data_IF_064228478983
#
_entry.id   IF_064228478983
#
_cell.length_a   1.000
_cell.length_b   1.000
_cell.length_c   1.000
_cell.angle_alpha   90.00
_cell.angle_beta   90.00
_cell.angle_gamma   90.00
#
_symmetry.space_group_name_H-M   'P 1'
#
loop_
_entity.id
_entity.type
_entity.pdbx_description
1 polymer ?
#
# COMPACT_ATOMS: atom_id res chain seq x y z
N UNK A 1 -18.69 -10.70 3.87
CA UNK A 1 -19.16 -10.46 2.25
C UNK A 1 -18.80 -8.93 1.47
N UNK A 2 -17.62 -8.98 1.55
CA UNK A 2 -16.99 -8.08 -0.02
C UNK A 2 -17.44 -8.45 -1.11
N UNK A 3 -17.63 -7.13 -1.66
CA UNK A 3 -17.81 -6.84 -3.39
C UNK A 3 -17.01 -7.47 -3.99
N UNK A 4 -16.98 -8.20 -5.33
CA UNK A 4 -16.35 -8.59 -5.53
C UNK A 4 -15.37 -7.79 -6.40
N UNK A 5 -13.61 -7.72 -6.60
CA UNK A 5 -13.47 -6.58 -7.62
C UNK A 5 -13.57 -6.63 -9.12
N UNK A 6 -13.86 -5.45 -10.11
CA UNK A 6 -14.19 -4.88 -10.92
C UNK A 6 -12.69 -4.20 -11.52
N UNK A 7 -13.04 -4.94 -13.01
CA UNK A 7 -12.27 -3.52 -14.17
C UNK A 7 -12.66 -4.06 -15.15
N UNK A 8 -12.61 -2.82 -16.05
CA UNK A 8 -12.55 -2.55 -17.50
C UNK A 8 -11.42 -2.08 -18.22
N UNK A 9 -11.67 -3.32 -19.33
CA UNK A 9 -10.16 -3.11 -20.14
C UNK A 9 -10.73 -2.95 -21.46
N UNK A 10 -9.68 -2.09 -22.13
CA UNK A 10 -10.19 -1.93 -23.41
C UNK A 10 -8.31 -2.54 -23.96
N UNK A 11 -8.91 -2.42 -25.24
CA UNK A 11 -7.42 -3.62 -26.12
C UNK A 11 -8.00 -2.50 -27.26
N UNK A 12 -6.66 -1.91 -27.69
CA UNK A 12 -6.38 -1.29 -28.97
C UNK A 12 -5.84 -1.90 -30.56
N UNK A 13 -6.25 -1.32 -31.47
CA UNK A 13 -5.73 -2.11 -32.37
C UNK A 13 -5.75 -3.72 -32.66
N UNK A 14 -7.18 -4.16 -32.49
CA UNK A 14 -7.27 -5.78 -32.61
C UNK A 14 -8.67 -5.68 -33.24
N UNK A 15 -8.61 -6.96 -34.35
CA UNK A 15 -9.90 -7.09 -35.16
C UNK A 15 -10.89 -7.56 -34.14
N UNK A 16 -11.94 -8.05 -34.39
CA UNK A 16 -12.71 -8.85 -33.89
C UNK A 16 -12.55 -9.63 -33.08
N UNK A 17 -11.86 -10.99 -33.90
CA UNK A 17 -11.86 -12.27 -33.81
C UNK A 17 -10.25 -12.41 -33.05
N UNK A 18 -9.34 -11.33 -33.03
CA UNK A 18 -8.24 -11.08 -32.14
C UNK A 18 -8.58 -10.77 -30.72
N UNK A 19 -9.53 -9.45 -30.66
CA UNK A 19 -10.23 -9.69 -29.00
C UNK A 19 -11.08 -10.90 -28.83
N UNK A 20 -11.58 -11.34 -28.97
CA UNK A 20 -12.16 -12.81 -28.57
C UNK A 20 -10.78 -13.34 -27.92
N UNK A 21 -9.85 -13.62 -28.81
CA UNK A 21 -8.79 -14.75 -28.18
C UNK A 21 -8.40 -14.03 -27.19
N UNK A 22 -7.85 -12.24 -26.88
CA UNK A 22 -7.54 -11.93 -25.84
C UNK A 22 -8.53 -12.28 -24.97
N UNK A 23 -9.55 -12.45 -24.96
CA UNK A 23 -10.87 -12.31 -24.02
C UNK A 23 -10.91 -14.10 -23.77
N UNK A 24 -10.40 -15.10 -24.38
CA UNK A 24 -10.21 -16.27 -23.80
C UNK A 24 -9.68 -16.68 -23.15
N UNK A 25 -7.65 -16.15 -23.43
CA UNK A 25 -6.38 -15.58 -22.73
C UNK A 25 -6.57 -15.32 -21.50
N UNK A 26 -7.40 -14.04 -20.68
CA UNK A 26 -7.68 -13.66 -19.86
C UNK A 26 -8.13 -14.26 -18.72
N UNK A 27 -9.63 -14.84 -19.91
CA UNK A 27 -10.37 -15.57 -18.55
C UNK A 27 -9.98 -17.13 -18.50
N UNK A 28 -8.66 -17.31 -18.84
CA UNK A 28 -8.40 -18.69 -18.33
C UNK A 28 -7.08 -18.06 -16.88
N UNK A 29 -6.62 -16.54 -16.49
CA UNK A 29 -6.20 -15.90 -15.29
C UNK A 29 -6.56 -16.57 -14.52
N UNK A 30 -5.39 -17.04 -13.63
CA UNK A 30 -6.34 -17.45 -11.79
C UNK A 30 -6.93 -15.60 -11.16
N UNK A 31 -7.86 -15.92 -11.04
CA UNK A 31 -8.35 -14.90 -9.78
C UNK A 31 -9.41 -13.96 -10.54
N UNK A 32 -9.97 -14.49 -11.92
CA UNK A 32 -10.90 -13.94 -12.93
C UNK A 32 -11.71 -14.89 -12.75
N UNK A 33 -12.82 -14.15 -12.49
CA UNK A 33 -14.42 -14.93 -12.48
C UNK A 33 -14.83 -14.67 -13.51
N UNK A 34 -15.03 -13.74 -14.11
CA UNK A 34 -16.14 -13.50 -15.40
C UNK A 34 -15.73 -12.40 -16.38
N UNK A 35 -15.82 -12.48 -17.82
CA UNK A 35 -15.36 -11.28 -18.71
C UNK A 35 -16.63 -11.21 -19.33
N UNK A 36 -16.80 -10.26 -19.17
CA UNK A 36 -18.19 -9.59 -19.85
C UNK A 36 -17.76 -8.83 -21.22
N UNK A 37 -18.25 -9.58 -22.82
CA UNK A 37 -18.14 -8.75 -23.73
C UNK A 37 -19.18 -8.81 -25.12
N UNK A 38 -19.27 -8.66 -26.14
CA UNK A 38 -20.30 -8.69 -26.97
C UNK A 38 -20.68 -10.47 -27.41
N UNK A 39 -19.72 -10.77 -27.29
CA UNK A 39 -19.58 -12.16 -27.74
C UNK A 39 -20.32 -13.25 -27.52
N UNK A 40 -21.40 -12.69 -26.08
CA UNK A 40 -22.68 -13.61 -26.02
C UNK A 40 -24.02 -13.11 -26.44
N UNK A 41 -23.91 -11.84 -26.99
CA UNK A 41 -24.89 -11.30 -28.07
C UNK A 41 -24.68 -11.68 -29.40
N UNK A 42 -23.65 -11.52 -30.23
CA UNK A 42 -23.09 -11.87 -31.28
C UNK A 42 -21.96 -12.41 -31.68
N UNK A 43 -21.93 -13.36 -33.22
CA UNK A 43 -21.08 -13.89 -33.10
C UNK A 43 -20.16 -13.78 -34.18
N UNK A 44 -18.82 -13.30 -33.36
CA UNK A 44 -17.77 -12.88 -33.71
C UNK A 44 -16.99 -13.53 -34.41
N UNK A 45 -17.08 -14.60 -34.70
CA UNK A 45 -16.22 -15.76 -35.87
C UNK A 45 -17.13 -15.49 -37.47
N UNK A 46 -18.18 -14.94 -37.52
CA UNK A 46 -18.79 -14.47 -38.69
C UNK A 46 -18.12 -13.58 -39.55
N UNK A 47 -17.01 -12.53 -38.59
CA UNK A 47 -16.30 -11.12 -39.55
C UNK A 47 -17.40 -10.15 -39.50
N UNK A 48 -16.84 -9.11 -39.31
CA UNK A 48 -16.87 -7.84 -39.45
C UNK A 48 -17.83 -7.50 -40.65
N UNK A 49 -18.09 -8.03 -41.95
CA UNK A 49 -18.72 -8.06 -42.95
C UNK A 49 -20.54 -8.35 -42.55
N UNK A 50 -20.46 -9.56 -41.57
CA UNK A 50 -21.93 -9.97 -41.24
C UNK A 50 -22.40 -9.50 -39.68
N UNK A 51 -21.68 -8.68 -39.01
CA UNK A 51 -21.92 -7.93 -37.87
C UNK A 51 -22.38 -6.86 -38.26
N UNK A 52 -23.56 -6.26 -37.25
CA UNK A 52 -24.07 -5.12 -36.72
C UNK A 52 -23.15 -4.43 -36.08
N UNK A 53 -22.41 -3.46 -36.57
CA UNK A 53 -21.80 -2.94 -35.93
C UNK A 53 -21.84 -1.92 -34.93
N UNK A 54 -23.81 -1.46 -35.29
CA UNK A 54 -24.19 -0.41 -34.46
C UNK A 54 -24.87 -1.45 -33.27
N UNK A 55 -25.03 -2.78 -32.97
CA UNK A 55 -25.56 -3.16 -31.88
C UNK A 55 -24.45 -3.19 -31.34
N UNK A 56 -23.21 -3.30 -31.32
CA UNK A 56 -22.01 -3.55 -30.14
C UNK A 56 -21.25 -2.64 -29.94
N UNK A 57 -21.51 -1.40 -30.84
CA UNK A 57 -20.50 0.11 -30.11
C UNK A 57 -20.42 0.51 -29.25
N UNK A 58 -20.90 -0.15 -28.07
CA UNK A 58 -20.54 -0.03 -26.71
C UNK A 58 -19.13 -0.99 -26.41
N UNK A 59 -19.17 -1.73 -26.97
CA UNK A 59 -17.90 -3.08 -26.74
C UNK A 59 -17.04 -2.93 -27.99
N UNK A 60 -17.15 -2.86 -28.95
CA UNK A 60 -16.58 -2.67 -30.30
C UNK A 60 -16.57 -1.44 -31.35
N UNK A 61 -15.77 -0.93 -31.39
CA UNK A 61 -15.57 0.45 -32.09
C UNK A 61 -13.65 0.56 -32.64
N UNK A 62 -13.88 1.10 -33.76
CA UNK A 62 -12.71 1.73 -34.18
C UNK A 62 -11.15 0.85 -33.89
N UNK A 63 -11.86 -0.36 -34.08
CA UNK A 63 -10.68 -1.08 -34.02
C UNK A 63 -10.08 -1.35 -32.47
N UNK A 64 -11.35 -0.89 -31.43
CA UNK A 64 -10.88 -1.20 -29.97
C UNK A 64 -11.78 -1.98 -29.49
N UNK A 65 -11.81 -3.20 -28.35
CA UNK A 65 -12.39 -3.44 -27.94
C UNK A 65 -12.72 -3.39 -26.44
N UNK A 66 -13.75 -3.03 -25.87
CA UNK A 66 -14.16 -3.02 -24.29
C UNK A 66 -14.61 -4.26 -23.39
N UNK A 67 -14.01 -4.95 -22.59
CA UNK A 67 -14.65 -5.53 -21.59
C UNK A 67 -14.19 -5.52 -20.40
N UNK A 68 -15.55 -5.86 -19.60
CA UNK A 68 -15.47 -5.84 -18.38
C UNK A 68 -15.68 -7.00 -17.55
N UNK A 69 -14.40 -6.89 -16.66
CA UNK A 69 -13.47 -7.99 -16.20
C UNK A 69 -14.05 -7.79 -14.63
N UNK A 70 -14.38 -8.89 -14.19
CA UNK A 70 -15.09 -9.15 -12.83
C UNK A 70 -13.86 -10.60 -12.15
N UNK A 71 -13.19 -10.33 -10.74
CA UNK A 71 -12.57 -11.16 -10.15
C UNK A 71 -13.41 -11.93 -9.17
N UNK A 72 -13.12 -12.85 -8.65
CA UNK A 72 -13.39 -13.90 -7.61
C UNK A 72 -13.18 -13.53 -6.37
N UNK A 73 -12.30 -12.36 -5.90
CA UNK A 73 -12.29 -11.96 -4.84
C UNK A 73 -12.18 -10.22 -4.47
N UNK A 74 -11.85 -9.58 -3.89
CA UNK A 74 -12.19 -8.28 -3.46
C UNK A 74 -10.89 -7.77 -4.59
N UNK A 75 -11.24 -6.29 -4.21
CA UNK A 75 -10.04 -5.08 -5.34
C UNK A 75 -9.13 -5.54 -4.79
N UNK A 76 -8.65 -5.16 -3.74
CA UNK A 76 -7.67 -5.09 -2.75
C UNK A 76 -6.79 -6.48 -2.68
N UNK A 77 -7.33 -7.98 -2.96
CA UNK A 77 -6.67 -8.69 -2.28
C UNK A 77 -5.59 -9.17 -3.51
N UNK A 78 -4.65 -9.77 -2.71
CA UNK A 78 -3.33 -10.17 -3.15
C UNK A 78 -3.11 -11.03 -4.71
N UNK A 79 -4.58 -11.57 -4.65
CA UNK A 79 -4.99 -12.39 -5.90
C UNK A 79 -5.55 -11.49 -6.85
N UNK A 80 -6.46 -11.07 -6.56
CA UNK A 80 -6.79 -10.25 -7.35
C UNK A 80 -5.51 -8.67 -8.10
N UNK A 81 -4.47 -8.83 -7.56
CA UNK A 81 -3.64 -7.90 -8.03
C UNK A 81 -2.65 -8.86 -8.48
N UNK A 82 -2.44 -9.77 -8.62
CA UNK A 82 -1.54 -10.69 -9.73
C UNK A 82 -2.18 -11.20 -10.66
N UNK A 83 -3.42 -11.18 -11.01
CA UNK A 83 -4.23 -11.56 -11.77
C UNK A 83 -4.37 -10.16 -12.74
N UNK A 84 -4.35 -9.21 -11.97
CA UNK A 84 -4.19 -7.53 -13.27
C UNK A 84 -2.71 -7.35 -13.48
N UNK A 85 -1.79 -8.26 -12.75
CA UNK A 85 -0.53 -8.06 -13.82
C UNK A 85 -0.24 -9.39 -14.81
N UNK A 86 -0.66 -10.02 -14.28
CA UNK A 86 -0.82 -10.74 -15.68
C UNK A 86 -1.30 -11.18 -16.84
N UNK A 87 -2.63 -10.20 -16.54
CA UNK A 87 -3.62 -9.48 -17.81
C UNK A 87 -2.64 -8.77 -18.07
N UNK A 88 -2.14 -7.38 -17.61
CA UNK A 88 -1.46 -6.78 -18.26
C UNK A 88 -0.26 -7.20 -19.27
N UNK A 89 0.64 -8.22 -18.54
CA UNK A 89 1.85 -8.97 -19.26
C UNK A 89 0.89 -10.16 -20.48
N UNK A 90 -0.36 -10.52 -20.26
CA UNK A 90 -0.52 -10.70 -22.12
C UNK A 90 -1.43 -9.59 -22.88
N UNK A 91 -1.80 -8.69 -22.55
CA UNK A 91 -2.51 -7.95 -23.23
C UNK A 91 -1.24 -6.50 -23.70
N UNK A 92 -0.25 -6.37 -22.92
CA UNK A 92 1.09 -5.72 -23.34
C UNK A 92 0.26 -4.09 -23.43
N UNK A 93 1.14 -3.24 -24.07
CA UNK A 93 1.03 -2.02 -24.71
C UNK A 93 -0.39 -1.87 -25.06
N UNK A 94 -1.17 -2.92 -25.86
CA UNK A 94 -2.35 -2.58 -26.32
C UNK A 94 -3.62 -2.46 -25.31
N UNK A 95 -3.30 -2.97 -23.95
CA UNK A 95 -4.31 -3.49 -23.20
C UNK A 95 -4.27 -2.01 -22.46
N UNK A 96 -5.44 -1.38 -22.05
CA UNK A 96 -5.92 -0.09 -21.15
C UNK A 96 -6.58 -0.29 -20.12
N UNK A 97 -6.56 -0.18 -18.48
CA UNK A 97 -6.97 -0.97 -17.60
C UNK A 97 -7.82 0.21 -16.88
N UNK A 98 -9.12 -0.11 -16.72
CA UNK A 98 -9.28 0.95 -15.29
C UNK A 98 -10.15 0.30 -14.70
N UNK A 99 -10.86 1.34 -13.27
CA UNK A 99 -11.55 0.51 -12.46
C UNK A 99 -11.21 0.34 -11.44
N UNK A 100 -11.85 -0.10 -9.77
CA UNK A 100 -11.86 0.06 -8.82
C UNK A 100 -10.55 -0.99 -8.49
N UNK A 101 -10.37 -2.07 -8.82
CA UNK A 101 -9.08 -2.75 -8.34
C UNK A 101 -7.96 -2.83 -9.19
N UNK A 102 -8.22 -1.59 -10.33
CA UNK A 102 -7.10 -1.41 -11.03
C UNK A 102 -6.36 -0.11 -10.00
N UNK A 103 -7.31 1.05 -10.01
CA UNK A 103 -6.83 2.13 -9.11
C UNK A 103 -6.56 2.11 -7.28
N UNK A 104 -7.24 0.97 -6.61
CA UNK A 104 -6.61 0.17 -5.48
C UNK A 104 -5.14 -0.12 -5.52
N UNK A 105 -4.84 -0.83 -6.58
CA UNK A 105 -3.27 -1.58 -6.94
C UNK A 105 -2.54 -0.30 -7.16
N UNK A 106 -2.62 -0.09 -7.83
CA UNK A 106 -1.91 1.38 -8.29
C UNK A 106 -1.97 2.39 -7.11
N UNK A 107 -2.87 3.03 -6.44
CA UNK A 107 -2.58 3.31 -4.98
C UNK A 107 -1.64 2.56 -4.19
N UNK A 108 -1.95 1.55 -3.84
CA UNK A 108 -1.09 0.87 -2.84
C UNK A 108 0.13 1.11 -3.17
N UNK A 109 0.51 0.94 -4.59
CA UNK A 109 2.29 0.35 -5.20
C UNK A 109 2.90 1.45 -5.33
N UNK A 110 2.30 2.84 -5.19
CA UNK A 110 2.19 4.78 -5.44
C UNK A 110 2.30 4.82 -3.60
N UNK A 111 1.61 4.27 -3.21
CA UNK A 111 1.75 4.57 -1.13
C UNK A 111 2.95 4.27 -0.83
N UNK A 112 3.51 2.25 -1.23
CA UNK A 112 4.40 1.73 -0.82
C UNK A 112 5.58 2.73 -1.27
N UNK A 113 5.90 2.90 -2.64
CA UNK A 113 6.69 3.65 -3.10
C UNK A 113 6.99 4.61 -2.30
N UNK A 114 6.04 5.97 -2.03
CA UNK A 114 6.33 6.94 -1.38
C UNK A 114 6.54 6.95 -0.27
N UNK A 115 5.98 6.17 0.92
CA UNK A 115 6.15 5.80 1.90
C UNK A 115 7.85 5.58 2.39
N UNK A 116 8.63 5.06 1.69
CA UNK A 116 9.69 4.79 2.04
C UNK A 116 10.72 5.62 2.08
N UNK A 117 9.99 7.12 0.69
CA UNK A 117 11.22 7.86 0.87
C UNK A 117 10.21 8.61 2.25
N UNK A 118 9.36 9.16 2.66
CA UNK A 118 8.28 9.48 3.52
C UNK A 118 9.63 9.61 4.61
N UNK A 119 9.74 7.76 4.96
CA UNK A 119 10.40 7.25 5.98
C UNK A 119 11.53 7.70 5.97
N UNK A 120 12.31 7.98 5.41
CA UNK A 120 14.05 8.13 5.87
C UNK A 120 14.04 9.18 5.82
N UNK A 121 13.25 10.82 4.86
CA UNK A 121 13.39 12.36 5.51
C UNK A 121 12.84 12.18 7.03
N UNK A 122 11.86 11.27 7.59
CA UNK A 122 11.72 11.41 8.85
C UNK A 122 12.56 11.22 10.03
N UNK A 123 13.50 9.79 9.18
CA UNK A 123 14.59 9.20 10.26
C UNK A 123 15.73 10.09 10.61
N UNK A 124 16.04 10.87 8.98
CA UNK A 124 16.84 11.87 8.77
C UNK A 124 16.43 13.39 9.88
N UNK A 125 14.90 13.71 9.62
CA UNK A 125 14.61 14.92 10.21
C UNK A 125 14.67 14.61 11.93
N UNK A 126 13.98 13.05 12.85
CA UNK A 126 14.43 12.79 13.83
C UNK A 126 16.05 12.91 14.37
N UNK A 127 16.69 12.55 13.58
CA UNK A 127 18.13 12.09 13.83
C UNK A 127 18.77 14.05 13.95
N UNK A 128 19.00 14.59 13.57
CA UNK A 128 18.52 15.87 13.11
C UNK A 128 18.45 16.49 14.34
N UNK A 129 16.63 16.27 14.91
CA UNK A 129 16.60 17.11 16.04
C UNK A 129 17.32 16.33 17.22
N UNK A 130 17.64 15.25 17.32
CA UNK A 130 18.23 14.86 18.45
C UNK A 130 19.96 15.02 18.33
N UNK A 131 20.04 15.63 17.47
CA UNK A 131 21.84 15.62 17.60
C UNK A 131 21.83 17.04 17.99
N UNK A 132 20.58 17.92 17.86
CA UNK A 132 20.65 19.08 18.44
C UNK A 132 20.12 19.52 19.62
N UNK A 133 19.53 18.89 19.96
CA UNK A 133 18.55 18.30 21.68
C UNK A 133 20.14 17.65 22.88
N UNK A 134 20.70 16.60 21.92
CA UNK A 134 21.64 16.29 23.04
C UNK A 134 23.10 16.92 23.05
N UNK A 135 23.76 16.42 24.30
CA UNK A 135 25.02 16.87 24.21
C UNK A 135 26.18 16.15 23.93
N UNK A 136 25.70 14.70 23.63
CA UNK A 136 26.41 13.57 23.33
C UNK A 136 26.37 13.24 22.24
N UNK A 137 27.31 12.63 21.62
CA UNK A 137 27.14 12.06 20.00
C UNK A 137 26.67 10.79 19.91
N UNK A 138 26.56 9.46 20.99
CA UNK A 138 26.12 8.70 21.86
C UNK A 138 24.72 8.66 22.33
N UNK A 139 24.25 9.60 22.65
CA UNK A 139 22.39 9.58 22.72
C UNK A 139 21.63 9.33 21.58
N UNK A 140 22.18 10.22 20.51
CA UNK A 140 21.33 9.75 19.03
C UNK A 140 21.23 8.70 18.62
N UNK A 141 21.95 7.93 18.60
CA UNK A 141 22.35 6.66 17.76
C UNK A 141 21.92 5.70 19.15
N UNK A 142 21.61 5.71 20.74
CA UNK A 142 21.11 4.85 21.41
C UNK A 142 19.28 4.94 21.18
N UNK A 143 19.21 6.27 20.92
CA UNK A 143 17.45 6.65 20.66
C UNK A 143 16.91 6.44 19.57
N UNK A 144 17.95 5.90 18.20
CA UNK A 144 17.68 5.42 16.75
C UNK A 144 17.06 4.03 17.04
N UNK A 145 18.61 3.50 18.33
CA UNK A 145 17.99 1.62 18.16
C UNK A 145 17.26 1.61 19.25
N UNK A 146 16.62 2.19 19.80
CA UNK A 146 15.37 2.25 20.94
C UNK A 146 14.21 2.21 19.90
N UNK A 147 14.05 3.12 19.19
CA UNK A 147 12.87 3.18 18.18
C UNK A 147 13.10 2.34 17.15
N UNK A 148 14.35 2.20 16.78
CA UNK A 148 14.18 1.15 15.91
C UNK A 148 13.66 -0.34 16.42
N UNK A 149 13.85 -1.08 17.12
CA UNK A 149 13.52 -2.15 18.66
C UNK A 149 11.67 -1.58 18.40
N UNK A 150 11.61 -0.55 19.22
CA UNK A 150 10.32 -0.59 18.69
C UNK A 150 8.74 -0.83 17.69
N UNK A 151 9.86 -0.08 16.82
CA UNK A 151 8.92 -0.72 15.00
C UNK A 151 9.12 -2.16 15.11
N UNK A 152 10.25 -2.71 15.29
CA UNK A 152 10.22 -4.28 15.09
C UNK A 152 9.15 -4.55 15.68
N UNK A 153 9.15 -4.66 16.99
CA UNK A 153 8.34 -5.24 18.19
C UNK A 153 6.75 -4.91 17.43
N UNK A 154 6.24 -3.25 16.91
CA UNK A 154 4.88 -3.57 16.56
C UNK A 154 4.92 -4.22 15.32
N UNK A 155 5.68 -4.52 14.17
CA UNK A 155 5.70 -5.56 13.04
C UNK A 155 5.15 -6.53 13.36
N UNK A 156 6.09 -7.27 14.80
CA UNK A 156 6.13 -8.25 14.95
C UNK A 156 5.05 -9.11 15.55
N UNK A 157 4.12 -8.13 16.56
CA UNK A 157 2.51 -8.21 16.92
C UNK A 157 1.50 -7.87 15.91
N UNK A 158 1.62 -7.40 14.79
CA UNK A 158 0.81 -7.15 13.61
C UNK A 158 0.48 -8.51 12.92
N UNK A 159 1.59 -9.65 13.26
CA UNK A 159 1.53 -10.91 12.68
C UNK A 159 0.47 -11.30 13.96
N UNK A 160 -0.05 -11.11 14.75
CA UNK A 160 -0.91 -12.00 15.83
C UNK A 160 -2.41 -11.08 15.46
N UNK A 161 -2.95 -9.96 14.82
CA UNK A 161 -3.53 -9.67 14.16
C UNK A 161 -4.34 -9.95 13.18
N UNK A 162 -3.61 -10.47 12.66
CA UNK A 162 -4.02 -11.01 11.48
C UNK A 162 -4.00 -10.07 10.02
N UNK A 163 -5.02 -9.77 9.24
CA UNK A 163 -4.70 -9.42 7.93
C UNK A 163 -5.11 -7.27 8.44
N UNK A 164 -3.93 -6.49 8.57
CA UNK A 164 -3.85 -5.03 8.65
C UNK A 164 -3.95 -4.49 7.62
N UNK A 165 -4.66 -3.49 6.99
CA UNK A 165 -4.66 -2.40 6.11
C UNK A 165 -3.25 -1.73 6.05
N UNK A 166 -2.74 -2.01 4.36
CA UNK A 166 -1.11 -1.19 4.17
C UNK A 166 -1.59 0.22 4.83
N UNK A 167 -2.37 1.10 4.46
CA UNK A 167 -2.14 2.27 5.41
C UNK A 167 -2.01 2.68 6.87
N UNK A 168 -3.05 1.47 7.77
CA UNK A 168 -3.12 1.33 8.52
C UNK A 168 -1.46 1.37 9.25
N UNK A 169 -0.79 -0.07 8.76
CA UNK A 169 0.37 -0.45 8.73
C UNK A 169 1.99 0.63 8.58
N UNK A 170 1.65 1.72 7.53
CA UNK A 170 2.44 2.59 7.55
C UNK A 170 2.50 3.70 8.36
N UNK A 171 1.05 3.93 8.86
CA UNK A 171 0.74 5.12 9.48
C UNK A 171 1.23 4.78 11.03
N UNK A 172 0.96 4.26 11.35
CA UNK A 172 1.53 3.25 12.77
C UNK A 172 2.50 3.58 13.24
N UNK A 173 3.58 3.13 12.00
CA UNK A 173 5.20 3.07 12.16
C UNK A 173 5.88 4.71 12.24
N UNK A 174 5.01 5.49 11.70
CA UNK A 174 5.18 6.44 11.29
C UNK A 174 4.80 7.89 12.92
N UNK A 175 3.57 7.38 13.25
CA UNK A 175 2.77 7.87 15.02
C UNK A 175 3.69 7.12 15.86
N UNK A 176 4.43 5.84 15.81
CA UNK A 176 5.04 5.33 16.55
C UNK A 176 7.15 5.85 16.84
N UNK A 177 7.06 6.12 15.54
CA UNK A 177 8.08 6.84 15.70
C UNK A 177 8.22 8.66 16.59
N UNK A 178 7.25 9.11 15.86
CA UNK A 178 7.09 10.98 16.54
C UNK A 178 7.10 10.69 18.03
N UNK A 179 6.00 9.32 18.44
CA UNK A 179 5.63 9.47 20.05
C UNK A 179 6.77 8.82 20.79
N UNK A 180 7.34 7.89 20.59
CA UNK A 180 8.93 7.27 20.38
C UNK A 180 9.83 8.69 20.99
N UNK A 181 10.08 9.36 20.06
CA UNK A 181 10.70 10.74 19.99
C UNK A 181 10.81 11.68 21.46
N UNK A 182 9.34 11.99 21.30
CA UNK A 182 8.72 13.14 22.33
C UNK A 182 9.01 12.24 23.66
N UNK A 183 8.41 11.03 23.73
CA UNK A 183 8.77 10.39 24.67
C UNK A 183 10.21 10.33 25.61
N UNK A 184 11.37 10.17 24.34
CA UNK A 184 12.93 9.95 24.47
C UNK A 184 13.25 11.50 24.94
N UNK A 185 13.10 12.19 24.39
CA UNK A 185 13.14 14.06 24.52
C UNK A 185 13.22 14.26 26.08
N UNK A 186 11.70 14.39 26.48
CA UNK A 186 11.05 14.09 27.56
C UNK A 186 11.81 13.41 28.71
N UNK A 187 11.94 12.08 28.62
CA UNK A 187 12.96 11.48 29.54
C UNK A 187 14.50 11.98 29.83
N UNK A 188 15.01 12.57 28.55
CA UNK A 188 16.28 12.93 28.90
C UNK A 188 16.20 14.11 29.50
N UNK A 189 15.59 15.09 29.04
CA UNK A 189 15.10 16.63 29.65
C UNK A 189 14.87 16.37 31.72
N UNK A 190 13.64 15.39 31.90
CA UNK A 190 13.71 15.40 33.24
C UNK A 190 15.26 14.56 33.93
N UNK A 191 15.72 13.73 33.29
CA UNK A 191 17.16 13.02 33.56
C UNK A 191 18.04 14.56 33.75
N UNK A 192 18.50 14.93 32.67
CA UNK A 192 19.43 16.00 33.42
C UNK A 192 19.05 17.33 34.00
N UNK A 193 17.47 17.52 34.32
CA UNK A 193 17.05 18.65 35.18
C UNK A 193 17.47 18.33 36.59
N UNK A 194 17.04 17.37 36.67
CA UNK A 194 17.54 15.72 38.33
C UNK A 194 18.90 15.77 38.58
N UNK A 195 19.51 15.81 37.62
CA UNK A 195 21.29 15.57 37.46
C UNK A 195 21.81 17.26 37.88
N UNK A 196 20.83 18.50 37.13
CA UNK A 196 21.61 19.69 37.44
C UNK A 196 21.46 20.09 38.88
N UNK A 197 20.24 19.38 39.72
CA UNK A 197 20.05 19.35 41.17
C UNK A 197 21.63 18.90 42.25
N UNK A 198 22.18 18.08 41.51
CA UNK A 198 23.62 17.64 42.38
C UNK A 198 23.52 16.11 42.72
N UNK A 199 21.93 15.14 41.95
CA UNK A 199 21.75 13.95 42.27
C UNK A 199 22.74 12.78 41.51
N UNK A 200 23.01 12.20 42.34
CA UNK A 200 23.98 10.64 41.69
C UNK A 200 23.00 10.51 40.47
N UNK A 201 24.10 9.86 39.35
CA UNK A 201 23.63 9.27 37.54
C UNK A 201 22.26 8.47 37.98
N UNK A 202 22.57 7.20 38.83
CA UNK A 202 21.63 6.06 39.40
C UNK A 202 20.54 7.09 39.87
N UNK A 203 20.46 7.97 40.96
CA UNK A 203 19.40 8.75 41.64
C UNK A 203 18.35 9.64 40.94
N UNK A 204 19.38 10.48 39.93
CA UNK A 204 18.54 11.11 38.43
C UNK A 204 17.70 10.30 37.86
N UNK A 205 17.90 9.47 36.92
CA UNK A 205 17.61 8.21 36.12
C UNK A 205 16.32 7.78 36.80
N UNK A 206 16.20 7.57 38.17
CA UNK A 206 14.99 6.98 39.18
C UNK A 206 13.75 7.33 39.03
N UNK A 207 14.52 9.18 39.37
CA UNK A 207 13.58 10.49 39.51
C UNK A 207 12.98 10.96 38.07
N UNK A 208 13.60 10.62 36.90
CA UNK A 208 13.39 10.96 35.63
C UNK A 208 12.37 9.99 35.56
N UNK A 209 12.91 8.63 35.15
CA UNK A 209 11.41 7.63 35.06
C UNK A 209 10.12 7.38 36.23
N UNK A 210 10.46 8.25 37.26
CA UNK A 210 9.15 7.89 37.86
C UNK A 210 8.50 9.13 37.69
N UNK A 211 8.43 10.14 37.04
CA UNK A 211 8.09 11.70 36.83
C UNK A 211 7.44 10.98 35.25
N UNK A 212 8.23 10.29 34.47
CA UNK A 212 7.86 9.80 33.16
C UNK A 212 6.66 8.76 33.14
N UNK A 213 6.78 7.89 33.82
CA UNK A 213 5.82 7.27 34.40
C UNK A 213 4.25 7.85 35.03
N UNK A 214 4.57 8.74 35.52
CA UNK A 214 3.11 9.61 36.47
C UNK A 214 2.63 10.40 34.99
N UNK A 215 3.74 11.13 34.44
CA UNK A 215 2.89 11.94 33.32
C UNK A 215 2.15 10.97 31.93
N UNK A 216 2.65 9.48 31.96
CA UNK A 216 2.07 8.95 31.13
C UNK A 216 0.59 8.32 31.51
N UNK A 217 0.66 7.78 32.64
CA UNK A 217 -0.57 7.63 33.49
C UNK A 217 -1.67 8.76 34.11
N UNK A 218 -1.40 10.20 33.85
CA UNK A 218 -1.99 11.23 34.06
C UNK A 218 -2.72 11.39 33.29
#
# INVERSE_FOLDING_TARGET
>A
FGYPGTARLMIKDVSLYEAKMYKDQLAAVDGVDQILWCDTTVNVYAGEDFVNLDDIKDYYKDGCAVMDITFEEESDSPRTERAIDEMKAITGDKGCYVGMAVQNKSLIETTAREMGRILVVAVLMILAVLCLATTAWTEPILFMMVMGVAVLLNKGTNIFLGTISFLTDNVAIILQLATSMDYSIFLLDAFMSWRDTGLSEEEAIVKAVEEAINSIFA
#
